data_IF_102403592158
#
_entry.id   IF_102403592158
#
_cell.length_a   1.000
_cell.length_b   1.000
_cell.length_c   1.000
_cell.angle_alpha   90.00
_cell.angle_beta   90.00
_cell.angle_gamma   90.00
#
_symmetry.space_group_name_H-M   'P 1'
#
loop_
_entity.id
_entity.type
_entity.pdbx_description
1 polymer ?
#
# COMPACT_ATOMS: atom_id res chain seq x y z
N UNK A 1 -4.37 4.49 13.73
CA UNK A 1 -3.05 4.53 12.08
C UNK A 1 -2.55 5.77 12.58
N UNK A 2 -1.58 6.16 12.67
CA UNK A 2 -1.04 7.54 12.98
C UNK A 2 -0.91 8.57 11.36
N UNK A 3 -1.80 9.23 11.15
CA UNK A 3 -1.56 10.38 9.83
C UNK A 3 -0.16 9.81 9.21
N UNK A 4 0.75 10.10 9.97
CA UNK A 4 2.34 9.71 9.58
C UNK A 4 2.64 8.08 8.93
N UNK A 5 1.89 7.02 9.52
CA UNK A 5 1.98 5.97 8.51
C UNK A 5 1.58 6.01 7.41
N UNK A 6 -0.24 6.22 7.23
CA UNK A 6 -0.73 6.78 6.18
C UNK A 6 -0.03 7.18 4.63
N UNK A 7 0.73 8.55 5.01
CA UNK A 7 1.26 9.62 4.54
C UNK A 7 2.56 8.22 3.71
N UNK A 8 3.31 8.14 4.69
CA UNK A 8 4.65 7.38 3.77
C UNK A 8 4.22 6.01 3.57
N UNK A 9 2.99 5.54 3.43
CA UNK A 9 2.50 4.41 2.63
C UNK A 9 2.54 4.69 1.70
N UNK A 10 1.29 5.80 1.13
CA UNK A 10 1.56 6.25 -0.12
C UNK A 10 2.81 6.60 -0.58
N UNK A 11 3.46 7.32 0.06
CA UNK A 11 4.77 8.01 -0.63
C UNK A 11 5.38 6.53 -0.65
N UNK A 12 5.44 5.47 -0.19
CA UNK A 12 6.07 3.83 -0.94
C UNK A 12 5.25 3.34 -2.16
N UNK A 13 4.51 3.46 -1.72
CA UNK A 13 3.07 2.64 -3.14
C UNK A 13 3.51 3.45 -4.16
N UNK A 14 3.38 4.87 -4.26
CA UNK A 14 3.50 5.51 -5.46
C UNK A 14 5.06 5.46 -6.03
N UNK A 15 6.08 5.21 -5.28
CA UNK A 15 7.49 4.96 -5.09
C UNK A 15 7.53 3.42 -6.29
N UNK A 16 7.18 2.68 -5.41
CA UNK A 16 7.09 1.26 -6.31
C UNK A 16 6.09 1.05 -7.54
N UNK A 17 4.91 1.71 -7.43
CA UNK A 17 4.56 1.80 -8.78
C UNK A 17 5.10 2.78 -10.12
N UNK A 18 6.37 3.41 -10.02
CA UNK A 18 7.18 4.19 -10.73
C UNK A 18 8.15 3.24 -11.06
N UNK A 19 8.32 2.69 -9.98
CA UNK A 19 10.06 1.54 -10.59
C UNK A 19 9.36 0.23 -10.99
N UNK A 20 8.04 0.00 -10.74
CA UNK A 20 7.19 -0.92 -11.58
C UNK A 20 6.83 -0.21 -13.27
N UNK A 21 7.12 0.33 -13.55
CA UNK A 21 6.98 1.28 -14.75
C UNK A 21 5.65 1.18 -15.25
N UNK A 22 4.70 1.52 -14.01
CA UNK A 22 2.85 1.86 -13.86
C UNK A 22 2.99 2.94 -14.64
N UNK A 23 1.78 3.34 -15.64
CA UNK A 23 1.10 4.65 -16.35
C UNK A 23 1.24 5.63 -15.38
N UNK A 24 1.94 7.42 -15.51
CA UNK A 24 1.51 7.67 -14.05
C UNK A 24 0.27 8.28 -13.66
N UNK A 25 -0.84 8.29 -15.03
CA UNK A 25 -2.02 8.15 -14.15
C UNK A 25 -3.01 7.46 -14.11
N UNK A 26 -2.42 5.92 -13.97
CA UNK A 26 -2.72 4.59 -13.13
C UNK A 26 -2.60 4.52 -11.49
N UNK A 27 -1.40 5.51 -11.46
CA UNK A 27 -0.63 5.25 -10.06
C UNK A 27 -1.11 5.90 -9.35
N UNK A 28 -2.58 6.98 -9.30
CA UNK A 28 -3.13 7.57 -8.11
C UNK A 28 -4.44 6.65 -7.94
N UNK A 29 -4.80 5.78 -8.32
CA UNK A 29 -5.85 4.93 -8.45
C UNK A 29 -5.40 3.58 -7.45
N UNK A 30 -4.21 3.13 -8.31
CA UNK A 30 -3.54 1.82 -7.45
C UNK A 30 -2.79 2.08 -5.86
N UNK A 31 -2.22 3.52 -5.97
CA UNK A 31 -1.76 4.14 -4.28
C UNK A 31 -3.28 3.59 -4.00
N UNK A 32 -4.19 4.46 -4.11
CA UNK A 32 -5.65 4.39 -2.68
C UNK A 32 -5.88 3.14 -2.87
N UNK A 33 -5.52 1.96 -3.23
CA UNK A 33 -5.77 0.77 -3.21
C UNK A 33 -5.18 -0.28 -2.18
N UNK A 34 -3.84 0.28 -2.65
CA UNK A 34 -2.76 -0.82 -2.25
C UNK A 34 -2.16 -0.11 -1.05
N UNK A 35 -1.94 1.54 -0.90
CA UNK A 35 -1.46 1.61 0.89
C UNK A 35 -1.90 1.23 1.86
N UNK A 36 -2.83 0.47 2.37
CA UNK A 36 -3.14 -0.35 3.71
C UNK A 36 -1.85 -1.45 3.59
N UNK A 37 -1.35 -1.94 1.98
CA UNK A 37 -0.47 -2.56 2.43
C UNK A 37 0.65 -2.24 2.65
N UNK A 38 1.08 -1.28 1.93
CA UNK A 38 2.59 -0.83 2.21
C UNK A 38 2.48 -0.41 4.13
N UNK A 39 1.65 0.04 4.81
CA UNK A 39 1.25 0.95 6.04
C UNK A 39 1.65 -0.35 6.92
N UNK A 40 0.92 -1.99 6.68
CA UNK A 40 1.25 -2.91 7.62
C UNK A 40 2.92 -3.46 7.10
N UNK A 41 3.25 -3.18 6.20
CA UNK A 41 4.41 -3.94 6.09
C UNK A 41 5.37 -2.38 7.42
N UNK A 42 5.05 -1.06 6.76
CA UNK A 42 5.45 -0.44 7.70
C UNK A 42 5.60 -0.24 9.33
N UNK A 43 4.26 -1.11 9.68
CA UNK A 43 3.83 -1.56 10.90
C UNK A 43 4.65 -2.83 11.42
N UNK A 44 5.29 -3.38 10.26
CA UNK A 44 5.82 -4.66 10.75
C UNK A 44 4.66 -5.40 11.03
N UNK A 45 3.87 -5.81 10.24
CA UNK A 45 2.16 -6.27 10.13
C UNK A 45 1.94 -6.77 11.64
N UNK A 46 1.88 -5.47 12.24
CA UNK A 46 1.10 -4.83 13.71
C UNK A 46 -0.27 -4.34 12.77
N UNK A 47 -1.26 -5.10 12.71
CA UNK A 47 -2.97 -3.95 12.80
C UNK A 47 -3.07 -3.71 13.90
N UNK A 48 -2.60 -2.42 13.54
CA UNK A 48 -3.56 -1.74 15.17
C UNK A 48 -5.23 -2.09 15.35
N UNK A 49 -5.62 -2.06 16.84
CA UNK A 49 -7.02 -3.02 16.81
C UNK A 49 -8.01 -1.82 16.03
N UNK A 50 -7.59 -0.48 15.87
CA UNK A 50 -7.81 0.88 15.26
C UNK A 50 -7.95 1.10 13.29
N UNK A 51 -6.80 -0.04 13.28
CA UNK A 51 -6.78 -0.12 11.39
C UNK A 51 -7.81 -0.28 10.99
N UNK A 52 -8.18 -0.09 9.94
CA UNK A 52 -9.40 0.01 8.50
C UNK A 52 -9.28 -1.47 8.26
N UNK A 53 -10.40 -2.22 8.31
CA UNK A 53 -10.30 -3.97 8.34
C UNK A 53 -9.97 -3.59 6.73
N UNK A 54 -9.09 -4.13 6.24
CA UNK A 54 -8.60 -3.83 4.53
C UNK A 54 -8.83 -5.15 4.13
N UNK A 55 -10.68 -4.86 3.37
CA UNK A 55 -11.02 -6.25 2.72
C UNK A 55 -10.67 -6.75 1.25
N UNK A 56 -10.33 -8.16 1.48
CA UNK A 56 -9.17 -9.39 1.05
C UNK A 56 -7.79 -8.88 0.79
N UNK A 57 -7.20 -8.71 1.98
CA UNK A 57 -6.10 -8.49 2.34
C UNK A 57 -4.84 -9.50 2.36
N UNK A 58 -5.58 -10.89 1.60
CA UNK A 58 -4.50 -11.90 0.93
C UNK A 58 -4.39 -11.24 -0.57
N UNK A 59 -5.72 -10.61 -1.66
CA UNK A 59 -5.41 -10.03 -2.22
C UNK A 59 -4.73 -9.06 -3.16
N UNK A 60 -4.91 -8.09 -1.81
CA UNK A 60 -4.42 -6.76 -2.05
C UNK A 60 -2.36 -7.23 -1.58
N UNK A 61 -2.56 -8.19 -0.94
CA UNK A 61 -0.66 -8.65 -1.04
C UNK A 61 -0.28 -9.29 -2.34
N UNK A 62 -0.93 -10.00 -2.63
CA UNK A 62 -0.60 -10.48 -3.95
C UNK A 62 -0.29 -9.83 -5.16
N UNK A 63 -1.12 -8.66 -4.79
CA UNK A 63 -0.91 -7.55 -5.77
C UNK A 63 -0.01 -6.71 -5.73
N UNK A 64 0.20 -6.11 -4.69
CA UNK A 64 1.77 -5.68 -4.48
C UNK A 64 2.95 -5.77 -4.33
N UNK A 65 2.91 -7.54 -3.89
CA UNK A 65 3.80 -8.39 -4.07
C UNK A 65 4.18 -8.34 -5.79
N UNK A 66 3.33 -8.45 -6.72
CA UNK A 66 3.23 -8.46 -8.18
C UNK A 66 4.54 -6.88 -8.80
N UNK A 67 3.54 -5.64 -7.57
CA UNK A 67 4.57 -4.68 -8.10
C UNK A 67 5.87 -4.02 -8.29
N UNK A 68 6.12 -5.26 -6.70
CA UNK A 68 7.54 -5.26 -6.41
C UNK A 68 8.58 -5.91 -7.45
N UNK A 69 7.99 -6.71 -7.94
CA UNK A 69 9.13 -7.59 -8.90
C UNK A 69 9.60 -7.73 -9.89
#
# INVERSE_FOLDING_TARGET
MTRNVEERARALCAMDAQMAAVPPDEIPALVERLWPIAALEISGGLLEPDAPQVPDLPRLRAEYERLKR
#
